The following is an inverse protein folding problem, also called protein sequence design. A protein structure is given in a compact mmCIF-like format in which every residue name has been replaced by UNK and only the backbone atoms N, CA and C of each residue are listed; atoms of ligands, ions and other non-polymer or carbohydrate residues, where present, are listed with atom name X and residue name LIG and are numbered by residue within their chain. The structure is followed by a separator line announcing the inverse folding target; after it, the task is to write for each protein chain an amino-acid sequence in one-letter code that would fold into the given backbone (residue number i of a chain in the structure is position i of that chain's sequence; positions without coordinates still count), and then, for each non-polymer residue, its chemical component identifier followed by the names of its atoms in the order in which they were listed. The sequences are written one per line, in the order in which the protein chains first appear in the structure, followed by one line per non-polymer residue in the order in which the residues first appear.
data_IF_850508958637
#
_entry.id   IF_850508958637
#
_cell.length_a   1.000
_cell.length_b   1.000
_cell.length_c   1.000
_cell.angle_alpha   90.00
_cell.angle_beta   90.00
_cell.angle_gamma   90.00
#
_symmetry.space_group_name_H-M   'P 1'
#
loop_
_entity.id
_entity.type
_entity.pdbx_description
1 polymer ?
#
# COMPACT_ATOMS: atom_id res chain seq x y z
N UNK A 1 2.40 10.02 5.60
CA UNK A 1 1.68 9.29 6.97
C UNK A 1 1.80 7.81 6.55
N UNK A 2 1.54 7.41 5.71
CA UNK A 2 1.75 5.42 5.32
C UNK A 2 3.27 5.20 5.76
N UNK A 3 4.02 5.71 5.03
CA UNK A 3 5.60 5.59 5.47
C UNK A 3 5.66 5.13 7.00
N UNK A 4 5.45 6.51 7.58
CA UNK A 4 5.34 6.61 9.50
C UNK A 4 4.90 5.66 9.97
N UNK A 5 3.54 4.91 9.57
CA UNK A 5 3.11 3.91 10.15
C UNK A 5 4.01 2.78 10.02
N UNK A 6 4.31 2.03 8.87
CA UNK A 6 5.46 1.51 8.60
C UNK A 6 6.82 1.46 9.19
N UNK A 7 7.30 2.42 9.25
CA UNK A 7 8.18 2.70 10.23
C UNK A 7 7.93 2.52 11.63
N UNK A 8 6.94 3.18 12.23
CA UNK A 8 6.67 2.97 13.55
C UNK A 8 5.95 1.66 13.75
N UNK A 9 5.68 0.92 13.10
CA UNK A 9 5.49 -0.63 13.27
C UNK A 9 6.44 -1.76 12.89
N UNK A 10 7.68 -1.08 12.05
CA UNK A 10 8.78 -1.86 11.76
C UNK A 10 9.56 -1.37 13.04
N UNK A 11 9.56 -0.22 13.85
CA UNK A 11 10.68 0.01 15.18
C UNK A 11 9.81 -0.79 16.30
N UNK A 12 8.49 -0.83 16.74
CA UNK A 12 8.22 -1.76 17.76
C UNK A 12 8.19 -3.26 17.20
N UNK A 13 8.27 -3.85 16.17
CA UNK A 13 8.67 -5.42 15.93
C UNK A 13 10.06 -5.72 16.41
N UNK A 14 10.73 -4.52 16.14
CA UNK A 14 12.60 -4.12 16.43
C UNK A 14 12.64 -4.49 18.01
N UNK A 15 11.79 -3.92 18.69
CA UNK A 15 11.67 -4.19 19.85
C UNK A 15 11.20 -5.42 20.62
N UNK A 16 10.74 -6.35 20.19
CA UNK A 16 10.17 -7.49 20.36
C UNK A 16 11.31 -8.76 19.78
N UNK A 17 11.92 -8.58 19.23
CA UNK A 17 13.29 -9.36 18.81
C UNK A 17 12.65 -10.26 18.05
N UNK A 18 11.46 -10.56 17.90
CA UNK A 18 10.98 -11.71 16.99
C UNK A 18 10.80 -11.41 15.76
N UNK A 19 12.56 -11.68 14.86
CA UNK A 19 12.50 -11.58 13.84
C UNK A 19 11.40 -12.42 12.50
N UNK A 20 10.52 -13.42 12.87
CA UNK A 20 9.50 -13.61 12.11
C UNK A 20 8.47 -12.64 11.45
N UNK A 21 8.14 -11.67 12.91
CA UNK A 21 7.36 -11.01 12.56
C UNK A 21 8.00 -9.86 12.25
N UNK A 22 9.30 -8.68 12.28
CA UNK A 22 9.66 -8.35 11.59
C UNK A 22 9.94 -8.39 10.56
N UNK A 23 10.03 -9.62 9.85
CA UNK A 23 10.33 -9.85 8.03
C UNK A 23 8.58 -9.47 7.69
N UNK A 24 7.54 -10.21 8.25
CA UNK A 24 6.82 -10.19 7.45
C UNK A 24 5.97 -8.95 7.93
N UNK A 25 6.02 -8.60 8.70
CA UNK A 25 5.66 -7.00 8.75
C UNK A 25 6.59 -6.07 7.78
N UNK A 26 7.58 -6.03 7.27
CA UNK A 26 8.29 -5.78 6.47
C UNK A 26 7.92 -5.75 4.81
N UNK A 27 7.32 -7.19 4.45
CA UNK A 27 7.24 -7.25 3.29
C UNK A 27 6.00 -7.00 3.11
N UNK A 28 5.21 -7.13 4.01
CA UNK A 28 3.65 -6.79 3.74
C UNK A 28 3.57 -5.84 3.64
N UNK A 29 4.42 -4.30 4.33
CA UNK A 29 4.33 -3.30 4.28
C UNK A 29 4.59 -2.91 2.98
N UNK A 30 5.45 -3.13 2.31
CA UNK A 30 6.00 -3.07 1.08
C UNK A 30 5.61 -3.02 -0.27
N UNK A 31 5.13 -4.51 -0.15
CA UNK A 31 4.16 -4.63 -1.10
C UNK A 31 2.62 -3.73 -1.04
N UNK A 32 2.48 -3.68 0.27
CA UNK A 32 1.03 -2.58 0.17
C UNK A 32 1.32 -1.52 -0.38
N UNK A 33 2.63 -0.87 0.03
CA UNK A 33 2.91 0.82 -0.33
C UNK A 33 3.00 0.79 -1.72
N UNK A 34 3.77 -0.20 -2.61
CA UNK A 34 4.09 -0.24 -3.49
C UNK A 34 2.74 -0.84 -4.69
N UNK A 35 2.02 -1.80 -4.36
CA UNK A 35 0.88 -1.73 -5.06
C UNK A 35 -0.33 -0.57 -4.80
N UNK A 36 -0.62 0.01 -3.54
CA UNK A 36 -0.64 1.60 -4.12
C UNK A 36 -0.40 2.92 -4.61
N UNK A 37 0.66 2.63 -4.82
CA UNK A 37 1.43 3.82 -5.35
C UNK A 37 1.09 3.13 -6.67
N UNK A 38 0.85 2.16 -6.93
CA UNK A 38 0.37 1.96 -8.51
C UNK A 38 -0.94 1.69 -8.91
N UNK A 39 -1.60 1.41 -7.84
CA UNK A 39 -3.23 2.06 -8.02
C UNK A 39 -3.28 3.32 -8.32
N UNK A 40 -3.10 3.86 -7.30
CA UNK A 40 -3.39 5.72 -7.51
C UNK A 40 -2.81 5.88 -9.10
N UNK A 41 -1.79 5.23 -9.40
CA UNK A 41 -1.12 5.89 -10.63
C UNK A 41 -1.72 5.49 -12.21
N UNK A 42 -2.13 3.87 -11.30
CA UNK A 42 -3.43 3.83 -12.80
C UNK A 42 -4.75 4.50 -12.71
N UNK A 43 -5.27 4.66 -11.43
CA UNK A 43 -6.60 5.14 -11.09
C UNK A 43 -6.06 6.64 -12.38
N UNK A 44 -5.06 7.72 -11.38
CA UNK A 44 -4.76 9.48 -12.11
C UNK A 44 -4.35 9.03 -13.92
N UNK A 45 -4.13 7.69 -14.28
CA UNK A 45 -4.05 7.73 -15.68
C UNK A 45 -5.36 7.10 -16.25
N UNK A 46 -5.73 6.32 -16.09
CA UNK A 46 -7.22 5.75 -16.64
C UNK A 46 -8.52 6.32 -16.09
N UNK A 47 -8.51 7.29 -14.76
CA UNK A 47 -9.97 7.33 -14.75
C UNK A 47 -9.74 9.45 -14.68
N UNK A 48 -8.90 10.23 -14.46
CA UNK A 48 -8.41 11.29 -14.44
C UNK A 48 -8.36 11.41 -16.66
N UNK A 49 -9.22 11.41 -17.31
CA UNK A 49 -9.53 12.06 -18.38
C UNK A 49 -8.80 13.26 -18.70
N UNK A 50 -7.58 13.53 -19.20
CA UNK A 50 -7.16 14.57 -19.70
C UNK A 50 -7.62 14.70 -21.38
N UNK A 51 -7.50 15.98 -21.94
CA UNK A 51 -8.15 16.29 -23.40
C UNK A 51 -7.43 15.72 -24.02
N UNK A 52 -5.79 15.49 -23.90
CA UNK A 52 -4.79 14.94 -24.94
C UNK A 52 -4.54 13.51 -24.49
N UNK A 53 -4.90 12.87 -23.35
CA UNK A 53 -4.52 11.04 -23.54
C UNK A 53 -4.83 9.86 -24.29
N UNK A 54 -2.99 9.96 -24.24
CA UNK A 54 -2.59 8.68 -25.41
C UNK A 54 -3.46 7.66 -25.23
N UNK A 55 -4.45 6.45 -25.93
CA UNK A 55 -4.60 5.66 -25.89
C UNK A 55 -3.94 4.22 -25.50
N UNK A 56 -2.12 4.45 -25.90
CA UNK A 56 -1.42 3.28 -25.88
C UNK A 56 -0.52 3.23 -24.14
N UNK A 57 -0.60 4.67 -23.78
CA UNK A 57 -0.93 4.78 -22.50
C UNK A 57 -1.81 4.07 -21.60
N UNK A 58 -2.81 4.23 -21.35
CA UNK A 58 -3.80 3.66 -20.60
C UNK A 58 -3.98 2.01 -20.93
N UNK A 59 -3.38 1.76 -22.06
CA UNK A 59 -3.70 0.08 -22.43
C UNK A 59 -2.15 -0.14 -21.50
N UNK A 60 -0.88 0.31 -21.51
CA UNK A 60 0.05 -0.11 -21.10
C UNK A 60 -0.09 0.44 -19.33
N UNK A 61 -0.57 1.00 -18.64
CA UNK A 61 -1.21 1.18 -17.45
C UNK A 61 -1.80 -0.27 -16.93
N UNK A 62 -3.00 -0.60 -17.55
CA UNK A 62 -3.95 -1.31 -17.68
C UNK A 62 -3.23 -3.06 -17.59
N UNK A 63 -1.78 -3.01 -18.71
CA UNK A 63 -1.12 -4.21 -18.56
C UNK A 63 0.09 -3.99 -17.03
N UNK A 64 0.42 -3.12 -16.92
CA UNK A 64 1.52 -3.14 -15.35
C UNK A 64 0.61 -3.41 -14.64
N UNK A 65 -0.52 -2.74 -14.28
CA UNK A 65 -1.73 -3.48 -13.16
C UNK A 65 -2.42 -4.98 -13.27
N UNK A 66 -2.15 -5.52 -13.86
CA UNK A 66 -2.61 -6.95 -14.24
C UNK A 66 -0.95 -8.14 -14.42
N UNK A 67 0.24 -7.64 -14.79
CA UNK A 67 1.44 -8.03 -14.58
C UNK A 67 1.73 -8.20 -13.15
N UNK A 68 1.71 -6.97 -12.35
CA UNK A 68 1.94 -6.83 -11.07
C UNK A 68 1.36 -7.84 -10.21
N UNK A 69 0.53 -8.42 -10.27
CA UNK A 69 -0.24 -9.25 -9.62
C UNK A 69 0.34 -10.91 -9.70
N UNK A 70 0.35 -11.56 -10.63
CA UNK A 70 1.64 -12.73 -10.50
C UNK A 70 3.08 -12.17 -10.15
N UNK A 71 3.47 -11.47 -10.68
CA UNK A 71 4.82 -10.58 -9.77
C UNK A 71 4.67 -10.68 -8.14
N UNK A 72 4.05 -10.08 -7.44
CA UNK A 72 3.88 -10.00 -6.25
C UNK A 72 3.53 -11.34 -5.66
N UNK A 73 2.86 -12.16 -6.49
CA UNK A 73 2.58 -13.22 -6.03
C UNK A 73 3.86 -14.34 -5.99
N UNK A 74 4.86 -14.23 -6.85
CA UNK A 74 6.49 -14.92 -7.26
C UNK A 74 6.93 -14.37 -6.05
N UNK A 75 7.18 -13.02 -6.22
CA UNK A 75 7.96 -12.77 -4.73
C UNK A 75 7.18 -13.16 -3.42
N UNK A 76 6.01 -12.96 -3.54
CA UNK A 76 5.89 -13.58 -2.10
C UNK A 76 6.39 -15.03 -2.03
N UNK A 77 6.19 -15.96 -2.85
CA UNK A 77 6.68 -17.36 -2.68
C UNK A 77 7.75 -17.47 -2.68
N UNK A 78 8.64 -17.07 -3.18
CA UNK A 78 10.17 -16.99 -2.74
C UNK A 78 10.15 -16.23 -1.36
N UNK A 79 9.55 -15.14 -0.91
CA UNK A 79 9.99 -14.60 0.75
C UNK A 79 9.46 -15.72 1.71
N UNK A 80 8.19 -16.59 1.31
CA UNK A 80 7.89 -17.59 2.09
C UNK A 80 9.11 -18.41 2.33
N UNK A 81 9.60 -19.38 0.90
CA UNK A 81 10.82 -20.41 0.75
C UNK A 81 12.06 -19.60 1.43
N UNK A 82 12.24 -18.33 1.83
CA UNK A 82 13.94 -17.75 2.15
C UNK A 82 13.73 -17.78 3.57
N UNK A 83 12.14 -16.79 3.83
CA UNK A 83 12.56 -16.39 5.62
C UNK A 83 11.09 -17.15 5.96
N UNK A 84 11.54 -17.28 7.51
CA UNK A 84 10.26 -17.89 8.42
C UNK A 84 9.61 -16.83 8.68
N UNK A 85 8.40 -16.43 8.19
CA UNK A 85 7.76 -15.34 7.44
C UNK A 85 6.82 -15.71 8.48
N UNK A 86 5.87 -14.74 9.34
CA UNK A 86 4.56 -15.15 10.27
C UNK A 86 3.46 -14.56 9.51
N UNK A 87 2.41 -15.40 9.12
CA UNK A 87 1.70 -14.78 7.71
C UNK A 87 0.52 -14.05 8.66
N UNK A 88 0.53 -14.06 10.15
CA UNK A 88 -0.43 -13.05 11.13
C UNK A 88 0.42 -11.64 10.56
N UNK A 89 1.62 -11.25 10.89
CA UNK A 89 2.49 -10.82 10.79
C UNK A 89 2.32 -9.66 9.06
N UNK A 90 2.83 -10.79 8.31
CA UNK A 90 2.32 -10.22 7.17
C UNK A 90 0.85 -9.53 6.55
N UNK A 91 -0.39 -10.28 6.94
CA UNK A 91 -1.64 -9.90 6.71
C UNK A 91 -1.22 -8.10 7.53
N UNK A 92 -0.76 -8.44 9.27
CA UNK A 92 -0.75 -6.85 9.41
C UNK A 92 0.00 -5.56 8.66
N UNK A 93 0.69 -6.13 7.87
CA UNK A 93 1.92 -5.44 7.46
C UNK A 93 0.84 -4.38 6.00
N UNK A 94 0.11 -5.70 5.21
CA UNK A 94 -0.62 -5.40 4.57
C UNK A 94 -1.71 -4.36 4.59
N UNK A 95 -2.24 -4.29 5.38
CA UNK A 95 -3.46 -3.63 6.31
C UNK A 95 -2.78 -2.56 6.93
N UNK A 96 -1.39 -2.05 6.51
CA UNK A 96 -1.08 -0.68 6.85
C UNK A 96 -1.65 0.76 5.92
N UNK A 97 -1.13 -0.15 5.03
CA UNK A 97 -1.50 1.10 3.96
C UNK A 97 -3.04 1.23 4.34
N UNK A 98 -4.27 0.44 4.04
CA UNK A 98 -5.60 0.49 4.20
C UNK A 98 -5.88 1.23 5.46
N UNK A 99 -6.01 0.90 6.59
CA UNK A 99 -5.20 1.74 7.72
C UNK A 99 -4.95 3.34 7.38
N UNK A 100 -3.92 3.42 6.89
CA UNK A 100 -3.12 4.70 6.43
C UNK A 100 -4.36 5.65 5.21
N UNK A 101 -5.19 5.08 4.48
CA UNK A 101 -6.05 5.78 3.83
C UNK A 101 -7.18 5.75 4.18
N UNK A 102 -7.45 4.70 5.20
CA UNK A 102 -9.26 5.34 5.76
C UNK A 102 -9.08 6.36 6.57
N UNK A 103 -7.73 6.64 7.80
CA UNK A 103 -7.10 7.89 8.22
C UNK A 103 -6.97 9.33 7.57
N UNK A 104 -6.46 9.12 6.63
CA UNK A 104 -6.54 10.08 5.91
C UNK A 104 -8.01 10.49 5.01
N UNK A 105 -9.02 9.49 4.66
CA UNK A 105 -10.10 9.79 4.34
C UNK A 105 -11.13 10.35 5.55
N UNK A 106 -11.33 10.15 6.56
CA UNK A 106 -11.66 10.37 7.93
C UNK A 106 -11.37 11.69 8.26
N UNK A 107 -9.78 12.09 8.17
CA UNK A 107 -9.29 13.28 9.00
C UNK A 107 -9.69 14.43 7.56
N UNK A 108 -9.94 14.07 6.54
CA UNK A 108 -10.10 15.05 5.32
C UNK A 108 -11.76 15.53 5.21
N UNK A 109 -12.51 14.49 5.91
CA UNK A 109 -13.93 14.73 6.18
C UNK A 109 -14.31 15.20 7.31
N UNK A 110 -13.66 14.90 8.45
CA UNK A 110 -13.27 16.18 9.74
C UNK A 110 -12.91 17.52 9.70
N UNK A 111 -11.98 17.49 8.49
CA UNK A 111 -11.74 19.00 8.26
C UNK A 111 -12.27 19.44 7.61
N UNK A 112 -13.48 19.33 6.55
CA UNK A 112 -14.42 19.59 5.61
C UNK A 112 -15.71 20.06 6.52
N UNK A 113 -16.02 19.35 7.59
CA UNK A 113 -17.10 19.41 8.55
C UNK A 113 -16.43 20.50 8.74
N UNK A 114 -15.44 20.96 10.17
CA UNK A 114 -15.15 21.67 10.39
C UNK A 114 -15.14 23.34 9.80
N UNK A 115 -14.79 23.64 8.25
CA UNK A 115 -14.97 24.49 7.26
C UNK A 115 -15.82 24.98 7.18
N UNK A 116 -17.04 24.11 7.03
CA UNK A 116 -18.00 24.19 6.92
C UNK A 116 -18.89 24.33 8.12
N UNK A 117 -18.99 24.32 9.14
CA UNK A 117 -19.27 24.78 10.36
C UNK A 117 -18.83 25.97 10.82
N UNK A 118 -17.81 26.75 10.11
CA UNK A 118 -16.94 28.46 10.59
C UNK A 118 -17.71 28.82 9.91
N UNK A 119 -18.72 28.50 9.03
CA UNK A 119 -19.31 29.78 7.65
C UNK A 119 -20.63 29.84 7.96
#
# INVERSE_FOLDING_TARGET
MSVTIAILLIALSLLFDNRPVTTGLLIGSVVSITSFTSIWWTISLVFQKKENQNPLLTVLAILVYVVKLPIIGIALYIAFQHFKINLFALVAGLTVMLMAVVLIGISNLIFKRRVKAAK
#
